data_IF_327445710856
#
_entry.id   IF_327445710856
#
_cell.length_a   1.000
_cell.length_b   1.000
_cell.length_c   1.000
_cell.angle_alpha   90.00
_cell.angle_beta   90.00
_cell.angle_gamma   90.00
#
_symmetry.space_group_name_H-M   'P 1'
#
loop_
_entity.id
_entity.type
_entity.pdbx_description
1 polymer ?
#
# COMPACT_ATOMS: atom_id res chain seq x y z
N UNK A 1 -3.22 -16.55 4.35
CA UNK A 1 -2.21 -16.75 5.43
C UNK A 1 -1.83 -15.61 5.92
N UNK A 2 -1.78 -15.20 7.49
CA UNK A 2 -1.33 -14.48 8.35
C UNK A 2 -0.03 -14.35 8.36
N UNK A 3 0.64 -13.07 8.23
CA UNK A 3 2.05 -13.42 9.12
C UNK A 3 2.38 -13.56 10.62
N UNK A 4 2.71 -14.67 10.87
CA UNK A 4 2.45 -15.22 12.58
C UNK A 4 3.62 -14.53 12.80
N UNK A 5 4.63 -13.90 12.24
CA UNK A 5 5.73 -12.83 12.77
C UNK A 5 5.99 -11.73 12.40
N UNK A 6 5.80 -10.70 12.59
CA UNK A 6 6.40 -9.39 12.03
C UNK A 6 7.71 -8.77 12.64
N UNK A 7 8.91 -9.23 11.66
CA UNK A 7 10.25 -9.16 11.72
C UNK A 7 10.87 -7.44 12.63
N UNK A 8 9.97 -6.64 12.32
CA UNK A 8 9.89 -5.16 12.62
C UNK A 8 9.14 -4.75 14.07
N UNK A 9 9.15 -5.89 14.84
CA UNK A 9 8.08 -5.24 16.36
C UNK A 9 9.08 -5.14 17.70
N UNK A 10 10.44 -4.65 16.94
CA UNK A 10 11.25 -4.06 17.91
C UNK A 10 12.00 -2.63 17.70
N UNK A 11 11.76 -1.81 18.78
CA UNK A 11 12.62 -0.45 18.25
C UNK A 11 12.68 0.28 16.84
N UNK A 12 11.02 -0.24 16.34
CA UNK A 12 11.15 0.57 14.99
C UNK A 12 10.10 2.13 15.44
N UNK A 13 10.22 2.79 14.73
CA UNK A 13 9.30 4.14 14.60
C UNK A 13 7.79 3.79 14.36
N UNK A 14 7.15 4.20 15.43
CA UNK A 14 5.68 3.75 15.59
C UNK A 14 4.95 3.92 14.88
N UNK A 15 5.20 5.10 13.91
CA UNK A 15 4.27 5.62 12.67
C UNK A 15 4.99 4.82 11.48
N UNK A 16 5.97 5.02 11.11
CA UNK A 16 6.51 3.36 9.76
C UNK A 16 6.13 2.44 10.27
N UNK A 17 6.46 1.62 12.05
CA UNK A 17 5.13 0.33 12.11
C UNK A 17 3.84 0.36 11.70
N UNK A 18 3.04 1.49 11.75
CA UNK A 18 1.52 1.19 11.22
C UNK A 18 1.40 1.04 9.63
N UNK A 19 2.59 1.91 9.18
CA UNK A 19 2.16 1.97 7.68
C UNK A 19 2.33 0.40 7.26
N UNK A 20 3.78 -0.44 7.87
CA UNK A 20 3.97 -1.94 7.60
C UNK A 20 2.83 -2.73 7.43
N UNK A 21 2.10 -2.27 8.88
CA UNK A 21 0.78 -3.37 9.74
C UNK A 21 -0.05 -3.02 8.58
N UNK A 22 -0.16 -1.60 8.13
CA UNK A 22 -1.80 -1.34 6.97
C UNK A 22 -1.37 -2.63 5.56
N UNK A 23 -0.15 -2.58 5.31
CA UNK A 23 -0.20 -3.17 3.86
C UNK A 23 -0.05 -4.46 4.42
N UNK A 24 0.67 -5.04 5.54
CA UNK A 24 0.31 -6.73 5.90
C UNK A 24 -0.68 -6.99 6.23
N UNK A 25 -2.31 -6.20 6.99
CA UNK A 25 -3.23 -6.20 6.83
C UNK A 25 -4.39 -6.31 5.47
N UNK A 26 -4.00 -5.45 4.96
CA UNK A 26 -4.68 -5.18 3.56
C UNK A 26 -3.85 -5.17 2.07
N UNK A 27 -3.14 -5.68 2.47
CA UNK A 27 -2.21 -5.87 0.98
C UNK A 27 -2.65 -7.14 -0.22
N UNK A 28 -3.56 -7.87 0.59
CA UNK A 28 -4.28 -8.78 -0.51
C UNK A 28 -5.68 -8.06 -1.35
N UNK A 29 -6.26 -7.16 -0.37
CA UNK A 29 -7.53 -6.13 -0.72
C UNK A 29 -6.94 -5.44 -1.78
N UNK A 30 -6.15 -4.69 -1.86
CA UNK A 30 -5.04 -3.50 -2.52
C UNK A 30 -4.34 -4.19 -3.72
N UNK A 31 -3.79 -5.41 -4.03
CA UNK A 31 -3.35 -6.28 -4.99
C UNK A 31 -5.00 -6.68 -5.85
N UNK A 32 -5.72 -7.24 -5.10
CA UNK A 32 -6.97 -7.30 -5.90
C UNK A 32 -7.66 -6.21 -6.64
N UNK A 33 -7.56 -5.22 -6.13
CA UNK A 33 -8.44 -4.22 -6.78
C UNK A 33 -7.45 -3.37 -7.55
N UNK A 34 -6.11 -3.23 -7.36
CA UNK A 34 -5.51 -2.91 -8.69
C UNK A 34 -5.35 -3.50 -9.92
N UNK A 35 -5.62 -5.11 -9.90
CA UNK A 35 -5.71 -6.13 -10.75
C UNK A 35 -6.93 -6.01 -11.26
N UNK A 36 -8.72 -5.70 -10.64
CA UNK A 36 -9.49 -5.54 -11.25
C UNK A 36 -9.60 -4.65 -12.39
N UNK A 37 -8.83 -3.40 -11.63
CA UNK A 37 -8.68 -1.91 -12.45
C UNK A 37 -7.97 -1.37 -13.47
N UNK A 38 -6.88 -1.99 -13.02
CA UNK A 38 -5.15 -1.75 -13.58
C UNK A 38 -4.86 -3.46 -14.82
N UNK A 39 -5.21 -4.33 -14.46
CA UNK A 39 -5.01 -5.27 -14.85
C UNK A 39 -3.86 -5.99 -14.19
N UNK A 40 -3.37 -7.57 -15.16
CA UNK A 40 -1.49 -7.68 -14.29
C UNK A 40 -0.34 -6.48 -14.68
N UNK A 41 -0.88 -5.97 -13.42
CA UNK A 41 0.09 -4.87 -13.53
C UNK A 41 0.71 -4.75 -11.98
N UNK A 42 2.00 -4.00 -11.68
CA UNK A 42 2.60 -3.35 -10.27
C UNK A 42 2.40 -1.86 -10.50
N UNK A 43 2.18 -1.56 -9.19
CA UNK A 43 2.62 0.27 -9.20
C UNK A 43 4.08 0.45 -8.91
N UNK A 44 4.76 1.11 -9.94
CA UNK A 44 6.22 1.71 -9.71
C UNK A 44 6.34 2.13 -8.19
N UNK A 45 7.43 1.94 -7.78
CA UNK A 45 8.19 2.73 -6.63
C UNK A 45 8.80 3.89 -6.81
N UNK A 46 9.60 3.77 -8.76
CA UNK A 46 10.29 4.53 -9.11
C UNK A 46 9.88 5.82 -9.50
N UNK A 47 8.82 5.57 -10.23
CA UNK A 47 8.08 7.06 -11.62
C UNK A 47 6.85 6.74 -10.22
N UNK A 48 6.60 7.14 -9.65
CA UNK A 48 5.91 7.54 -8.32
C UNK A 48 5.65 8.63 -7.59
N UNK A 49 4.81 9.44 -7.04
CA UNK A 49 4.06 10.38 -6.42
C UNK A 49 3.72 9.90 -5.43
N UNK A 50 3.94 10.53 -4.01
CA UNK A 50 3.77 11.02 -2.70
C UNK A 50 3.53 11.88 -2.20
N UNK A 51 1.88 11.68 -1.51
CA UNK A 51 1.62 13.23 -0.74
C UNK A 51 0.83 12.62 0.64
N UNK A 52 1.01 13.55 1.47
CA UNK A 52 1.16 13.53 2.69
C UNK A 52 -0.06 14.57 3.39
N UNK A 53 -1.81 14.63 3.51
CA UNK A 53 -2.11 15.71 4.16
C UNK A 53 -2.24 15.23 5.87
N UNK A 54 -3.04 16.26 6.67
CA UNK A 54 -3.65 16.21 7.94
C UNK A 54 -4.72 17.02 7.79
N UNK A 55 -5.83 16.22 7.82
CA UNK A 55 -7.15 16.96 7.70
C UNK A 55 -7.90 17.02 9.37
N UNK A 56 -9.19 17.71 9.24
CA UNK A 56 -10.08 17.45 10.57
C UNK A 56 -11.01 16.36 9.84
N UNK A 57 -12.01 15.38 10.58
CA UNK A 57 -12.72 15.16 10.37
C UNK A 57 -14.10 15.66 10.70
N UNK A 58 -15.55 14.91 10.38
CA UNK A 58 -16.97 15.48 10.86
C UNK A 58 -17.07 15.96 12.16
N UNK A 59 -16.29 14.61 13.15
CA UNK A 59 -15.97 14.75 14.31
C UNK A 59 -15.30 15.96 15.44
N UNK A 60 -14.37 16.28 14.07
CA UNK A 60 -12.98 17.12 14.89
C UNK A 60 -11.66 16.51 15.21
N UNK A 61 -11.43 15.10 14.79
CA UNK A 61 -10.84 14.16 14.81
C UNK A 61 -9.73 14.35 13.85
N UNK A 62 -8.20 15.24 13.98
CA UNK A 62 -7.11 14.55 13.19
C UNK A 62 -7.09 13.73 12.35
N UNK A 63 -6.91 13.85 11.24
CA UNK A 63 -6.99 12.47 10.42
C UNK A 63 -5.54 12.48 9.60
N UNK A 64 -4.85 11.40 9.38
CA UNK A 64 -3.87 11.84 8.12
C UNK A 64 -3.97 10.71 7.03
N UNK A 65 -4.05 11.54 5.73
CA UNK A 65 -4.10 11.09 4.71
C UNK A 65 -3.31 10.69 3.98
N UNK A 66 -2.77 9.53 3.23
CA UNK A 66 -1.75 9.37 2.61
C UNK A 66 -1.95 9.31 1.05
N UNK A 67 -1.21 9.87 0.24
CA UNK A 67 -1.65 9.66 -1.25
C UNK A 67 -0.57 8.53 -2.00
N UNK A 68 -0.52 7.53 -2.61
CA UNK A 68 0.62 6.50 -3.22
C UNK A 68 -0.18 6.78 -5.02
N UNK A 69 0.93 7.45 -5.63
CA UNK A 69 0.20 7.87 -7.28
C UNK A 69 1.47 7.33 -8.13
N UNK A 70 1.42 5.94 -8.10
CA UNK A 70 2.80 4.94 -8.85
C UNK A 70 1.99 4.45 -10.52
N UNK A 71 2.58 4.40 -11.27
CA UNK A 71 2.45 4.35 -12.61
C UNK A 71 2.03 3.14 -12.71
N UNK A 72 1.25 2.55 -13.65
CA UNK A 72 1.07 1.17 -13.54
C UNK A 72 2.17 0.13 -14.47
N UNK A 73 2.77 -0.82 -14.18
CA UNK A 73 3.85 -1.35 -14.88
C UNK A 73 2.92 -2.91 -15.56
N UNK A 74 2.86 -3.20 -16.81
CA UNK A 74 2.35 -4.58 -16.75
C UNK A 74 3.49 -5.25 -16.88
N UNK A 75 3.45 -6.67 -16.94
CA UNK A 75 4.33 -8.06 -16.62
C UNK A 75 4.93 -7.85 -18.20
N UNK A 76 6.11 -8.19 -17.83
CA UNK A 76 6.64 -8.82 -19.33
C UNK A 76 6.20 -9.84 -20.43
N UNK A 77 5.37 -10.63 -19.63
CA UNK A 77 4.93 -12.03 -20.23
C UNK A 77 3.28 -11.87 -20.52
N UNK A 78 3.16 -10.74 -20.57
CA UNK A 78 1.12 -10.72 -20.38
C UNK A 78 0.25 -11.20 -19.37
N UNK A 79 -1.09 -11.28 -19.79
CA UNK A 79 -1.62 -11.75 -18.33
C UNK A 79 -1.02 -12.75 -17.40
N UNK A 80 -0.49 -13.21 -17.36
CA UNK A 80 0.20 -14.61 -16.71
C UNK A 80 0.67 -13.59 -15.17
N UNK A 81 0.65 -13.54 -14.16
CA UNK A 81 0.60 -13.09 -12.77
C UNK A 81 1.55 -13.96 -12.07
N UNK A 82 3.21 -13.52 -11.81
CA UNK A 82 4.11 -14.63 -12.18
C UNK A 82 3.48 -15.37 -10.67
N UNK A 83 2.88 -15.27 -9.70
CA UNK A 83 2.84 -15.66 -8.24
C UNK A 83 1.48 -16.16 -7.93
#
# INVERSE_FOLDING_TARGET
MFLNNHPYKANTDPILYRLHEVLDTYGPAIKDIMHEQGGNAIMSAIDFGLDVDVTDDEDGNRRVIIKFDGKLLPYAKGDKYPW
#
